data_IF_192135600272
#
_entry.id   IF_192135600272
#
_cell.length_a   1.000
_cell.length_b   1.000
_cell.length_c   1.000
_cell.angle_alpha   90.00
_cell.angle_beta   90.00
_cell.angle_gamma   90.00
#
_symmetry.space_group_name_H-M   'P 1'
#
loop_
_entity.id
_entity.type
_entity.pdbx_description
1 polymer ?
#
# COMPACT_ATOMS: atom_id res chain seq x y z
N UNK A 1 47.18 18.48 -13.22
CA UNK A 1 45.82 19.46 -12.88
C UNK A 1 44.94 18.52 -14.05
N UNK A 2 44.83 18.09 -15.44
CA UNK A 2 44.15 17.47 -16.08
C UNK A 2 43.60 16.26 -15.78
N UNK A 3 44.64 15.43 -14.81
CA UNK A 3 43.94 13.99 -14.18
C UNK A 3 42.99 14.14 -13.54
N UNK A 4 42.76 15.10 -12.54
CA UNK A 4 41.76 15.44 -11.62
C UNK A 4 40.31 15.80 -12.07
N UNK A 5 40.32 16.40 -13.19
CA UNK A 5 39.40 16.79 -14.25
C UNK A 5 38.60 15.90 -14.92
N UNK A 6 39.32 14.99 -15.45
CA UNK A 6 39.09 13.73 -16.01
C UNK A 6 38.31 12.82 -15.02
N UNK A 7 39.04 12.87 -13.68
CA UNK A 7 37.69 12.21 -12.40
C UNK A 7 36.87 12.87 -12.21
N UNK A 8 36.96 14.07 -11.84
CA UNK A 8 35.82 14.60 -11.76
C UNK A 8 34.65 14.50 -12.52
N UNK A 9 34.89 14.33 -14.48
CA UNK A 9 33.91 14.24 -15.61
C UNK A 9 33.38 12.68 -15.39
N UNK A 10 33.86 11.99 -15.43
CA UNK A 10 33.90 10.39 -15.18
C UNK A 10 33.07 9.97 -13.77
N UNK A 11 33.60 10.71 -12.71
CA UNK A 11 32.20 10.55 -11.66
C UNK A 11 30.89 11.53 -11.74
N UNK A 12 31.07 12.59 -12.55
CA UNK A 12 29.57 13.15 -12.97
C UNK A 12 29.05 12.53 -13.99
N UNK A 13 29.61 12.05 -14.99
CA UNK A 13 28.76 10.60 -15.57
C UNK A 13 28.78 9.89 -15.15
N UNK A 14 28.77 8.99 -14.00
CA UNK A 14 28.45 7.82 -13.78
C UNK A 14 27.20 8.27 -12.72
N UNK A 15 27.65 9.38 -11.84
CA UNK A 15 26.03 10.20 -11.47
C UNK A 15 25.20 10.00 -12.30
N UNK A 16 24.99 11.04 -13.44
CA UNK A 16 24.28 11.06 -13.98
C UNK A 16 23.60 10.19 -14.57
N UNK A 17 24.56 8.90 -14.96
CA UNK A 17 23.83 7.63 -15.60
C UNK A 17 23.43 6.60 -14.45
N UNK A 18 23.74 6.89 -13.19
CA UNK A 18 22.98 6.22 -12.09
C UNK A 18 21.58 6.64 -12.02
N UNK A 19 21.03 7.97 -11.87
CA UNK A 19 20.07 8.81 -12.01
C UNK A 19 18.97 8.43 -13.04
N UNK A 20 19.59 8.74 -14.40
CA UNK A 20 19.27 7.85 -15.68
C UNK A 20 18.19 6.87 -15.21
N UNK A 21 19.20 6.41 -14.75
CA UNK A 21 18.87 4.51 -14.79
C UNK A 21 17.79 4.25 -13.98
N UNK A 22 17.94 5.17 -12.42
CA UNK A 22 16.83 5.01 -11.93
C UNK A 22 15.32 5.86 -12.09
N UNK A 23 15.49 6.50 -13.21
CA UNK A 23 14.18 7.02 -13.36
C UNK A 23 13.90 6.57 -14.88
N UNK A 24 14.21 5.66 -15.49
CA UNK A 24 13.75 4.82 -16.68
C UNK A 24 13.42 3.13 -16.37
N UNK A 25 13.95 2.52 -14.84
CA UNK A 25 13.66 1.72 -14.47
C UNK A 25 12.22 1.35 -14.18
N UNK A 26 11.88 0.23 -14.36
CA UNK A 26 10.62 0.36 -14.10
C UNK A 26 10.56 0.04 -12.31
N UNK A 27 9.21 0.46 -11.67
CA UNK A 27 8.94 -0.26 -10.25
C UNK A 27 9.21 -1.80 -10.27
N UNK A 28 9.94 -2.10 -9.14
CA UNK A 28 10.11 -3.61 -9.07
C UNK A 28 9.20 -4.36 -8.00
N UNK A 29 8.61 -3.88 -7.33
CA UNK A 29 7.79 -3.98 -6.53
C UNK A 29 6.02 -4.07 -6.41
N UNK A 30 5.77 -5.51 -5.99
CA UNK A 30 4.33 -5.39 -5.84
C UNK A 30 3.41 -3.73 -4.92
N UNK A 31 2.49 -3.71 -4.91
CA UNK A 31 1.70 -2.52 -4.53
C UNK A 31 2.70 -0.96 -5.04
N UNK A 32 3.40 -0.77 -5.48
CA UNK A 32 3.94 0.38 -5.98
C UNK A 32 2.73 1.06 -6.53
N UNK A 33 2.67 2.90 -5.96
CA UNK A 33 2.17 3.62 -5.94
C UNK A 33 1.45 4.25 -7.58
N UNK A 34 3.23 4.52 -8.21
CA UNK A 34 2.88 5.02 -9.45
C UNK A 34 3.55 3.73 -10.36
N UNK A 35 2.70 2.56 -10.41
CA UNK A 35 2.89 1.27 -11.26
C UNK A 35 1.93 0.57 -12.02
N UNK A 36 2.26 0.94 -13.23
CA UNK A 36 1.10 0.55 -14.61
C UNK A 36 1.43 -0.63 -14.45
N UNK A 37 2.17 -1.82 -13.79
CA UNK A 37 1.91 -3.22 -13.75
C UNK A 37 0.89 -3.46 -13.42
N UNK A 38 0.56 -4.69 -13.35
CA UNK A 38 -0.53 -5.77 -12.88
C UNK A 38 -0.26 -5.82 -11.43
N UNK A 39 0.19 -5.97 -10.57
CA UNK A 39 0.32 -5.63 -9.12
C UNK A 39 1.01 -4.32 -8.60
N UNK A 40 0.67 -2.89 -8.92
CA UNK A 40 0.67 -1.81 -8.62
C UNK A 40 -0.63 -1.40 -8.31
N UNK A 41 -0.65 -0.12 -7.83
CA UNK A 41 -1.66 0.48 -7.15
C UNK A 41 -2.14 1.53 -8.34
N UNK A 42 -1.51 1.98 -9.38
CA UNK A 42 -1.87 2.97 -10.23
C UNK A 42 -2.90 3.75 -10.10
N UNK A 43 -4.17 2.47 -10.89
CA UNK A 43 -5.76 2.73 -10.81
C UNK A 43 -6.06 2.68 -10.17
N UNK A 44 -6.07 2.33 -8.73
CA UNK A 44 -6.54 2.34 -6.95
C UNK A 44 -6.35 3.68 -6.88
N UNK A 45 -5.20 4.42 -7.33
CA UNK A 45 -4.74 5.67 -6.37
C UNK A 45 -5.20 6.33 -7.06
N UNK A 46 -5.82 6.81 -8.91
CA UNK A 46 -6.31 7.62 -9.35
C UNK A 46 -7.68 7.97 -9.24
N UNK A 47 -8.38 6.31 -9.65
CA UNK A 47 -10.08 6.21 -8.95
C UNK A 47 -10.57 6.66 -7.61
N UNK A 48 -9.60 6.22 -6.54
CA UNK A 48 -10.31 6.52 -5.32
C UNK A 48 -9.93 8.01 -4.86
N UNK A 49 -9.22 8.82 -5.83
CA UNK A 49 -8.37 10.02 -5.59
C UNK A 49 -7.32 10.10 -4.35
N UNK A 50 -6.86 9.14 -3.85
CA UNK A 50 -6.39 8.43 -3.09
C UNK A 50 -4.48 9.00 -3.05
N UNK A 51 -4.61 9.18 -1.76
CA UNK A 51 -3.05 9.77 -1.56
C UNK A 51 -2.16 9.12 -0.65
N UNK A 52 -0.81 9.16 -1.07
CA UNK A 52 0.05 8.24 -0.73
C UNK A 52 0.39 8.64 1.39
N UNK A 53 0.18 7.58 2.01
CA UNK A 53 0.65 7.90 3.94
C UNK A 53 2.01 7.54 3.63
N UNK A 54 3.11 8.38 4.12
CA UNK A 54 4.30 7.99 3.60
C UNK A 54 4.59 7.51 5.60
N UNK A 55 4.01 8.40 6.22
CA UNK A 55 4.63 7.90 7.79
C UNK A 55 3.19 7.97 8.48
N UNK A 56 2.69 6.91 9.61
CA UNK A 56 1.33 6.50 10.20
C UNK A 56 2.18 8.02 11.55
N UNK A 57 2.86 8.95 11.53
CA UNK A 57 3.15 10.17 12.00
C UNK A 57 1.82 11.16 11.81
N UNK A 58 1.50 10.68 10.39
CA UNK A 58 0.89 11.82 9.49
C UNK A 58 -0.42 11.49 10.20
N UNK A 59 -0.98 10.98 10.50
CA UNK A 59 -2.27 10.56 10.86
C UNK A 59 -2.80 11.67 12.23
N UNK A 60 -1.75 12.27 12.49
CA UNK A 60 -2.27 13.03 13.87
C UNK A 60 -2.81 14.49 13.24
N UNK A 61 -2.51 14.93 12.23
CA UNK A 61 -2.72 15.94 11.30
C UNK A 61 -4.05 15.79 10.48
N UNK A 62 -4.26 14.33 10.14
CA UNK A 62 -5.08 14.39 9.44
C UNK A 62 -6.79 14.72 10.09
N UNK A 63 -7.91 15.07 9.67
CA UNK A 63 -9.07 15.30 10.37
C UNK A 63 -9.98 14.47 9.65
N UNK A 64 -11.04 13.93 10.63
CA UNK A 64 -11.35 12.88 10.43
C UNK A 64 -12.88 13.73 9.90
N UNK A 65 -13.59 13.22 8.85
CA UNK A 65 -13.63 11.80 8.60
C UNK A 65 -12.30 11.80 7.71
N UNK A 66 -11.83 10.37 7.36
CA UNK A 66 -10.89 9.84 6.45
C UNK A 66 -10.73 8.53 7.03
N UNK A 67 -10.29 7.87 5.67
CA UNK A 67 -10.10 6.70 5.35
C UNK A 67 -8.12 6.17 5.62
N UNK A 68 -7.77 5.07 6.15
CA UNK A 68 -6.86 4.50 5.77
C UNK A 68 -6.96 3.13 5.07
N UNK A 69 -6.06 2.68 4.12
CA UNK A 69 -6.18 1.64 3.44
C UNK A 69 -4.86 1.24 3.91
N UNK A 70 -4.78 -0.41 4.15
CA UNK A 70 -3.22 -0.50 4.59
C UNK A 70 -3.36 -2.26 4.30
N UNK A 71 -2.12 -2.45 3.92
CA UNK A 71 -1.66 -3.69 3.69
C UNK A 71 -0.40 -4.33 4.20
N UNK A 72 -0.53 -4.64 5.58
CA UNK A 72 1.06 -5.03 6.13
C UNK A 72 1.69 -5.99 5.77
N UNK A 73 2.45 -5.89 4.56
CA UNK A 73 3.95 -7.02 3.81
C UNK A 73 4.91 -6.81 5.45
N UNK A 74 4.87 -5.79 6.11
CA UNK A 74 6.06 -5.66 7.21
C UNK A 74 5.36 -6.09 8.42
N UNK A 75 6.21 -6.20 9.49
CA UNK A 75 5.35 -5.92 10.88
C UNK A 75 5.18 -4.78 11.33
N UNK A 76 3.96 -4.70 12.25
CA UNK A 76 3.21 -3.58 12.67
C UNK A 76 3.90 -3.23 14.07
N UNK A 77 4.59 -2.19 13.92
CA UNK A 77 5.09 -1.33 15.15
C UNK A 77 4.31 -1.27 16.09
N UNK A 78 4.26 -1.91 17.81
CA UNK A 78 3.44 -1.55 18.96
C UNK A 78 3.13 0.49 18.82
N UNK A 79 4.05 1.32 18.11
CA UNK A 79 3.89 2.45 18.31
C UNK A 79 2.91 3.06 16.67
N UNK A 80 3.20 2.09 15.84
CA UNK A 80 2.16 2.44 14.89
C UNK A 80 0.73 1.39 15.12
N UNK A 81 0.30 0.60 15.77
CA UNK A 81 -0.71 0.26 16.52
C UNK A 81 -1.20 1.28 17.06
N UNK A 82 -0.80 2.01 18.06
CA UNK A 82 -1.17 2.95 18.85
C UNK A 82 -1.51 4.00 17.87
N UNK A 83 -0.81 4.32 17.27
CA UNK A 83 -1.58 5.90 15.82
C UNK A 83 -2.91 5.47 15.45
N UNK A 84 -2.56 4.15 14.87
CA UNK A 84 -3.86 3.49 13.80
C UNK A 84 -5.33 3.52 15.05
N UNK A 85 -5.03 3.24 16.00
CA UNK A 85 -6.09 3.13 17.05
C UNK A 85 -6.45 4.40 17.43
N UNK A 86 -5.71 5.34 17.74
CA UNK A 86 -5.89 6.95 18.07
C UNK A 86 -6.69 7.45 16.87
N UNK A 87 -6.19 6.80 15.74
CA UNK A 87 -6.91 7.61 14.03
C UNK A 87 -8.21 6.85 13.82
N UNK A 88 -8.52 5.41 14.36
CA UNK A 88 -9.90 4.84 14.04
C UNK A 88 -11.01 5.42 15.62
N UNK A 89 -10.69 5.94 16.59
CA UNK A 89 -11.09 6.32 17.49
C UNK A 89 -11.68 8.01 17.61
N UNK A 90 -10.75 8.28 16.99
CA UNK A 90 -11.12 9.69 16.74
C UNK A 90 -12.22 9.93 15.48
N UNK A 91 -12.65 8.68 14.56
CA UNK A 91 -14.12 8.69 13.38
C UNK A 91 -12.95 8.14 12.60
N UNK A 92 -11.87 7.72 11.93
CA UNK A 92 -11.10 7.60 10.99
C UNK A 92 -11.54 6.20 10.73
N UNK A 93 -11.52 5.73 9.52
CA UNK A 93 -11.74 4.23 8.80
C UNK A 93 -10.48 3.65 8.54
N UNK A 94 -10.53 2.71 9.29
CA UNK A 94 -9.13 1.79 8.52
C UNK A 94 -9.55 0.46 7.94
N UNK A 95 -9.39 0.56 6.50
CA UNK A 95 -9.19 -0.88 5.85
C UNK A 95 -8.02 -1.72 6.07
N UNK A 96 -8.52 -2.49 6.33
CA UNK A 96 -7.02 -3.95 6.41
C UNK A 96 -7.26 -4.23 5.30
N UNK A 97 -6.10 -5.23 4.61
CA UNK A 97 -6.44 -6.15 3.25
C UNK A 97 -5.32 -6.51 3.69
N UNK A 98 -5.30 -8.15 4.31
CA UNK A 98 -4.13 -8.91 4.64
C UNK A 98 -4.91 -10.07 4.28
N UNK A 99 -4.11 -11.63 3.70
CA UNK A 99 -4.03 -12.80 3.37
C UNK A 99 -3.24 -13.60 3.95
N UNK A 100 -1.85 -13.47 3.75
CA UNK A 100 -0.55 -13.95 4.51
C UNK A 100 0.38 -13.32 5.03
N UNK A 101 0.50 -11.89 5.88
CA UNK A 101 1.11 -10.45 6.19
C UNK A 101 1.15 -10.50 7.66
N UNK A 102 0.87 -9.63 7.88
CA UNK A 102 1.13 -9.32 9.55
C UNK A 102 -0.06 -8.37 9.98
N UNK A 103 -1.53 -9.12 9.70
CA UNK A 103 -2.43 -8.41 9.71
C UNK A 103 -3.09 -8.70 11.16
N UNK A 104 -2.56 -10.25 11.78
CA UNK A 104 -3.50 -10.57 12.97
C UNK A 104 -2.56 -9.42 13.98
N UNK A 105 -1.07 -9.04 14.09
CA UNK A 105 -0.50 -8.45 14.90
C UNK A 105 -0.91 -7.21 15.54
N UNK A 106 -1.47 -6.73 13.96
CA UNK A 106 -2.51 -5.13 13.94
C UNK A 106 -3.63 -5.94 14.90
N UNK A 107 -4.62 -6.28 14.90
CA UNK A 107 -5.87 -6.99 14.86
C UNK A 107 -5.76 -7.54 16.48
N UNK A 108 -5.04 -8.20 16.86
CA UNK A 108 -4.51 -8.34 18.58
C UNK A 108 -4.34 -7.04 19.32
N UNK A 109 -3.45 -5.77 18.47
CA UNK A 109 -3.18 -5.25 19.10
C UNK A 109 -4.27 -4.20 19.14
N UNK A 110 -5.18 -3.77 18.46
CA UNK A 110 -6.06 -2.88 18.59
C UNK A 110 -7.19 -3.65 19.57
N UNK A 111 -7.46 -5.15 20.06
CA UNK A 111 -8.54 -5.78 20.40
C UNK A 111 -9.56 -5.73 19.58
N UNK A 112 -9.31 -6.76 18.55
CA UNK A 112 -10.44 -6.93 17.41
C UNK A 112 -10.46 -8.27 17.59
N UNK A 113 -12.02 -9.01 17.73
CA UNK A 113 -12.36 -9.96 17.66
C UNK A 113 -11.82 -10.99 16.19
N UNK A 114 -10.97 -10.72 15.76
CA UNK A 114 -10.67 -11.16 13.90
C UNK A 114 -9.75 -11.45 13.87
N UNK A 115 -9.17 -12.98 13.30
CA UNK A 115 -8.25 -13.39 12.95
C UNK A 115 -8.20 -13.70 11.37
N UNK A 116 -6.89 -13.35 10.88
CA UNK A 116 -6.97 -14.17 8.75
C UNK A 116 -6.26 -15.56 9.21
N UNK A 117 -7.02 -16.49 8.99
CA UNK A 117 -6.47 -17.53 9.02
C UNK A 117 -5.12 -17.94 8.17
N UNK A 118 -5.18 -17.56 7.00
CA UNK A 118 -3.68 -17.74 6.33
C UNK A 118 -3.45 -18.89 6.15
N UNK A 119 -4.48 -19.78 5.54
CA UNK A 119 -4.75 -20.57 4.99
C UNK A 119 -4.77 -20.22 3.27
N UNK A 120 -5.04 -20.63 2.57
CA UNK A 120 -5.89 -20.47 0.84
C UNK A 120 -6.76 -20.43 0.83
N UNK A 121 -8.22 -19.70 0.95
CA UNK A 121 -9.59 -19.88 0.16
C UNK A 121 -9.69 -20.52 -1.31
N UNK A 122 -10.17 -21.28 -1.62
CA UNK A 122 -10.42 -22.46 -2.46
C UNK A 122 -12.18 -22.15 -2.84
N UNK A 123 -12.49 -21.80 -4.04
CA UNK A 123 -14.06 -22.32 -4.55
C UNK A 123 -13.76 -23.15 -5.58
N UNK A 124 -14.47 -24.44 -5.67
CA UNK A 124 -14.54 -24.99 -7.15
C UNK A 124 -14.86 -24.91 -8.00
N UNK A 125 -16.20 -24.15 -7.50
CA UNK A 125 -17.65 -23.59 -7.96
C UNK A 125 -17.87 -22.17 -8.44
N UNK A 126 -17.58 -21.00 -7.72
CA UNK A 126 -17.93 -19.66 -7.35
C UNK A 126 -16.52 -18.74 -7.54
N UNK A 127 -15.77 -19.24 -9.03
CA UNK A 127 -14.45 -18.65 -9.50
C UNK A 127 -14.59 -18.48 -10.62
N UNK A 128 -13.56 -17.00 -11.09
CA UNK A 128 -13.11 -16.81 -12.01
C UNK A 128 -11.81 -17.78 -12.81
N UNK A 129 -11.07 -18.35 -13.41
CA UNK A 129 -10.20 -18.70 -13.90
C UNK A 129 -9.32 -20.25 -13.53
N UNK A 130 -9.87 -19.80 -12.21
CA UNK A 130 -9.16 -21.07 -10.79
C UNK A 130 -10.41 -21.16 -9.56
N UNK A 131 -10.22 -22.04 -9.05
CA UNK A 131 -10.63 -22.67 -7.53
C UNK A 131 -9.83 -21.21 -6.05
N UNK A 132 -8.91 -20.81 -6.85
CA UNK A 132 -8.01 -19.62 -5.86
C UNK A 132 -8.27 -18.31 -6.57
N UNK A 133 -9.26 -18.10 -7.56
CA UNK A 133 -10.20 -16.62 -7.62
C UNK A 133 -11.61 -16.65 -7.46
N UNK A 134 -11.81 -17.05 -6.05
CA UNK A 134 -13.51 -17.20 -5.92
C UNK A 134 -13.87 -15.44 -5.89
N UNK A 135 -15.59 -15.79 -6.37
CA UNK A 135 -16.34 -14.72 -6.51
C UNK A 135 -17.37 -14.84 -5.30
N UNK A 136 -17.45 -13.65 -4.85
CA UNK A 136 -18.45 -13.56 -3.48
C UNK A 136 -19.33 -12.24 -3.62
N UNK A 137 -20.28 -12.68 -2.51
CA UNK A 137 -21.50 -11.74 -2.26
C UNK A 137 -20.74 -10.88 -1.33
N UNK A 138 -20.93 -9.29 -1.57
CA UNK A 138 -20.58 -8.60 -0.06
C UNK A 138 -21.88 -7.43 0.00
N UNK A 139 -21.92 -7.28 1.16
CA UNK A 139 -23.46 -6.33 1.61
C UNK A 139 -22.33 -5.02 2.83
N UNK A 140 -22.63 -4.25 1.75
CA UNK A 140 -22.30 -3.11 2.97
C UNK A 140 -23.34 -2.12 4.20
N UNK A 141 -22.63 -2.28 4.85
CA UNK A 141 -23.66 -1.39 6.12
C UNK A 141 -24.79 -1.07 5.76
N UNK A 142 -24.30 -0.25 5.19
CA UNK A 142 -25.41 1.32 4.54
C UNK A 142 -26.29 0.95 3.37
N UNK A 143 -26.18 -0.26 2.87
CA UNK A 143 -26.70 -0.60 1.44
C UNK A 143 -26.80 -2.48 1.65
N UNK A 144 -27.57 -2.68 2.34
CA UNK A 144 -28.39 -3.57 2.78
C UNK A 144 -29.35 -3.96 1.73
N UNK A 145 -29.55 -3.66 1.02
CA UNK A 145 -30.58 -3.93 -0.67
C UNK A 145 -29.43 -3.90 -1.70
N UNK A 146 -28.12 -3.63 -1.35
CA UNK A 146 -27.68 -4.05 -2.62
C UNK A 146 -26.27 -4.57 -2.29
N UNK A 147 -26.19 -5.90 -3.00
CA UNK A 147 -25.43 -6.63 -2.87
C UNK A 147 -24.13 -6.46 -4.21
N UNK A 148 -22.49 -6.37 -3.59
CA UNK A 148 -21.32 -6.11 -4.69
C UNK A 148 -21.16 -7.65 -4.75
N UNK A 149 -20.43 -7.76 -6.20
CA UNK A 149 -19.48 -8.61 -6.27
C UNK A 149 -18.36 -8.53 -5.98
N UNK A 150 -17.28 -9.41 -5.26
CA UNK A 150 -15.74 -9.31 -5.07
C UNK A 150 -15.36 -10.73 -5.68
N UNK A 151 -14.38 -10.35 -6.64
CA UNK A 151 -13.17 -11.09 -7.23
C UNK A 151 -12.02 -11.11 -6.42
N UNK A 152 -11.44 -12.42 -5.74
CA UNK A 152 -10.40 -12.21 -5.13
C UNK A 152 -9.07 -13.09 -5.59
N UNK A 153 -7.94 -13.42 -5.39
CA UNK A 153 -6.99 -13.65 -5.94
C UNK A 153 -5.85 -14.19 -4.57
N UNK A 154 -6.04 -15.43 -4.75
CA UNK A 154 -5.12 -16.33 -3.86
C UNK A 154 -5.67 -15.39 -2.45
N UNK A 155 -6.73 -15.18 -1.99
CA UNK A 155 -7.06 -14.77 -0.46
C UNK A 155 -6.97 -15.83 0.45
N UNK A 156 -7.30 -15.35 1.86
CA UNK A 156 -7.33 -16.03 2.97
C UNK A 156 -8.73 -16.12 3.48
N UNK A 157 -9.51 -16.43 4.27
CA UNK A 157 -10.83 -16.49 5.14
C UNK A 157 -10.52 -15.49 6.43
N UNK A 158 -11.48 -15.42 7.41
CA UNK A 158 -11.36 -14.71 8.20
C UNK A 158 -12.27 -15.88 9.12
N UNK A 159 -11.57 -15.66 10.82
CA UNK A 159 -12.29 -15.99 12.02
C UNK A 159 -12.59 -14.87 12.71
N UNK A 160 -14.26 -15.39 13.02
CA UNK A 160 -14.48 -13.99 13.20
C UNK A 160 -15.37 -14.20 14.83
N UNK A 161 -15.34 -13.64 15.49
CA UNK A 161 -15.75 -13.78 16.94
C UNK A 161 -16.22 -12.23 17.38
N UNK A 162 -16.96 -12.09 18.83
CA UNK A 162 -17.54 -10.96 19.66
C UNK A 162 -18.55 -10.08 18.52
N UNK A 163 -18.35 -8.91 18.55
CA UNK A 163 -19.43 -8.16 18.22
C UNK A 163 -19.25 -7.22 16.68
N UNK A 164 -18.49 -8.33 15.81
CA UNK A 164 -18.09 -8.00 14.53
C UNK A 164 -19.35 -8.54 13.59
N UNK A 165 -19.67 -7.75 12.75
CA UNK A 165 -20.14 -7.78 11.23
C UNK A 165 -19.75 -8.66 9.99
N UNK A 166 -20.16 -9.69 9.66
CA UNK A 166 -19.72 -10.15 8.71
C UNK A 166 -20.30 -9.78 7.21
N UNK A 167 -19.52 -9.14 6.31
CA UNK A 167 -20.29 -7.99 5.26
C UNK A 167 -20.09 -9.23 4.17
N UNK A 168 -19.22 -10.17 4.04
CA UNK A 168 -19.16 -11.39 2.80
C UNK A 168 -18.78 -12.55 3.29
N UNK A 169 -19.03 -13.73 2.65
CA UNK A 169 -18.59 -15.37 2.82
C UNK A 169 -18.32 -15.79 1.65
N UNK A 170 -17.93 -16.55 1.35
CA UNK A 170 -17.58 -17.34 0.38
C UNK A 170 -18.58 -18.60 0.24
N UNK A 171 -18.50 -19.25 -1.14
CA UNK A 171 -19.80 -20.09 -1.04
C UNK A 171 -19.73 -21.35 -0.49
N UNK A 172 -20.72 -21.98 -0.10
CA UNK A 172 -21.20 -22.81 0.36
C UNK A 172 -20.30 -24.04 -0.24
N UNK A 173 -19.86 -24.21 -0.61
CA UNK A 173 -18.75 -25.04 -1.64
C UNK A 173 -17.17 -24.75 -1.47
N UNK A 174 -17.21 -23.90 -0.64
CA UNK A 174 -15.36 -23.04 -0.67
C UNK A 174 -15.07 -23.89 0.55
N UNK A 175 -13.85 -24.59 0.65
CA UNK A 175 -12.59 -24.87 1.25
C UNK A 175 -12.12 -23.92 1.85
N UNK A 176 -11.31 -24.64 2.81
CA UNK A 176 -10.41 -23.54 3.20
C UNK A 176 -8.55 -24.50 3.69
N UNK A 177 -7.99 -24.42 2.62
CA UNK A 177 -6.92 -25.16 2.21
C UNK A 177 -5.81 -24.74 3.24
N UNK A 178 -5.54 -25.09 4.32
CA UNK A 178 -4.45 -24.38 5.38
C UNK A 178 -2.96 -25.24 5.35
N UNK A 179 -2.94 -25.93 4.79
CA UNK A 179 -1.42 -26.30 4.47
C UNK A 179 -1.52 -26.17 2.93
N UNK A 180 -1.75 -25.26 2.23
CA UNK A 180 -1.38 -25.00 0.63
C UNK A 180 -1.40 -25.65 -0.42
N UNK A 181 -1.62 -27.34 0.08
CA UNK A 181 -1.47 -28.43 -0.51
C UNK A 181 -2.63 -28.23 -2.21
N UNK A 182 -3.59 -27.29 -2.20
CA UNK A 182 -4.40 -27.31 -3.25
C UNK A 182 -5.47 -28.43 -3.23
N UNK A 183 -5.70 -28.57 -1.86
CA UNK A 183 -6.82 -30.17 -2.06
C UNK A 183 -7.89 -29.96 -0.54
N UNK A 184 -8.77 -30.27 -0.79
CA UNK A 184 -9.29 -30.25 1.07
C UNK A 184 -8.73 -31.69 2.11
N UNK A 185 -7.86 -31.84 2.99
CA UNK A 185 -7.67 -32.40 3.78
C UNK A 185 -9.11 -32.83 4.92
N UNK A 186 -8.81 -33.44 5.84
CA UNK A 186 -9.75 -34.06 7.03
C UNK A 186 -9.13 -33.34 8.15
N UNK A 187 -10.10 -32.43 8.28
CA UNK A 187 -9.64 -31.52 9.28
C UNK A 187 -9.73 -30.03 9.14
N UNK A 188 -9.68 -29.74 7.58
CA UNK A 188 -10.00 -27.97 7.37
C UNK A 188 -11.57 -27.67 7.25
N UNK A 189 -11.58 -26.22 7.60
CA UNK A 189 -13.48 -25.76 7.26
C UNK A 189 -13.30 -25.68 5.76
N UNK A 190 -14.79 -25.90 5.95
CA UNK A 190 -15.37 -26.17 4.33
C UNK A 190 -16.84 -25.51 4.30
N UNK A 191 -17.28 -25.02 3.70
CA UNK A 191 -18.69 -24.43 3.65
C UNK A 191 -18.17 -22.74 3.34
N UNK A 192 -19.46 -22.13 3.74
CA UNK A 192 -19.38 -20.46 3.91
C UNK A 192 -18.43 -19.89 4.93
N UNK A 193 -17.37 -19.47 4.44
CA UNK A 193 -16.29 -19.22 5.12
C UNK A 193 -16.32 -17.34 5.10
N UNK A 194 -16.46 -16.68 6.13
CA UNK A 194 -16.17 -15.55 6.10
C UNK A 194 -14.40 -15.03 5.77
N UNK A 195 -14.72 -13.77 4.44
CA UNK A 195 -13.84 -13.09 3.88
C UNK A 195 -13.91 -11.49 3.92
N UNK A 196 -14.83 -11.06 4.36
CA UNK A 196 -15.09 -9.32 4.38
C UNK A 196 -15.73 -9.33 6.18
N UNK A 197 -15.13 -8.44 6.65
CA UNK A 197 -15.89 -7.77 8.38
C UNK A 197 -15.52 -6.49 8.74
N UNK A 198 -16.68 -6.00 9.59
CA UNK A 198 -16.34 -5.05 10.08
C UNK A 198 -16.71 -4.87 11.44
N UNK A 199 -15.90 -3.74 12.27
CA UNK A 199 -16.52 -3.53 13.61
C UNK A 199 -16.63 -2.01 13.82
N UNK A 200 -16.93 -1.49 14.88
CA UNK A 200 -16.61 -0.22 15.47
C UNK A 200 -15.67 -0.08 16.11
N UNK A 201 -14.63 0.80 16.73
CA UNK A 201 -13.69 1.17 17.31
C UNK A 201 -13.72 2.98 17.97
N UNK A 202 -14.26 2.90 19.11
CA UNK A 202 -14.23 4.49 19.14
C UNK A 202 -15.62 4.99 18.23
N UNK A 203 -15.65 6.35 17.88
CA UNK A 203 -16.31 6.92 16.93
C UNK A 203 -15.97 6.30 15.86
N UNK A 204 -14.84 5.61 15.23
CA UNK A 204 -14.54 5.29 13.75
C UNK A 204 -14.93 3.35 13.54
N UNK A 205 -14.61 3.20 12.58
CA UNK A 205 -14.34 1.89 12.06
C UNK A 205 -13.37 1.32 11.38
N UNK A 206 -13.61 -0.25 11.39
CA UNK A 206 -12.91 -1.13 11.01
C UNK A 206 -13.04 -2.06 10.16
N UNK A 207 -12.80 -1.83 8.92
CA UNK A 207 -12.79 -3.25 7.74
C UNK A 207 -11.68 -4.26 7.76
N UNK A 208 -11.54 -5.45 7.86
CA UNK A 208 -11.03 -6.11 7.39
C UNK A 208 -10.99 -7.21 6.43
N UNK A 209 -10.53 -7.30 5.72
CA UNK A 209 -10.59 -8.60 4.06
C UNK A 209 -9.35 -9.04 3.77
N UNK A 210 -9.97 -10.34 3.66
CA UNK A 210 -8.91 -11.58 3.97
C UNK A 210 -7.98 -11.89 2.19
N UNK A 211 -8.10 -10.85 1.41
CA UNK A 211 -7.19 -10.36 0.39
C UNK A 211 -6.62 -8.88 0.30
N UNK A 212 -5.31 -8.96 0.07
CA UNK A 212 -4.10 -8.14 0.40
C UNK A 212 -3.91 -7.54 -1.17
N UNK A 213 -4.66 -8.25 -2.35
CA UNK A 213 -4.73 -7.65 -3.70
C UNK A 213 -5.87 -7.14 -4.26
N UNK A 214 -6.88 -7.40 -3.99
CA UNK A 214 -8.50 -6.79 -4.39
C UNK A 214 -7.90 -5.66 -4.95
N UNK A 215 -7.03 -4.50 -4.47
CA UNK A 215 -6.60 -3.03 -5.28
C UNK A 215 -5.77 -3.49 -6.30
N UNK A 216 -5.07 -4.07 -6.51
CA UNK A 216 -4.03 -4.09 -7.23
C UNK A 216 -4.27 -3.86 -8.52
N UNK A 217 -3.54 -3.39 -9.58
CA UNK A 217 -4.48 -2.50 -11.40
C UNK A 217 -4.63 -4.29 -11.72
N UNK A 218 -4.43 -5.45 -11.09
CA UNK A 218 -5.17 -6.55 -12.21
C UNK A 218 -6.41 -7.02 -11.55
N UNK A 219 -6.86 -6.28 -10.82
CA UNK A 219 -7.86 -6.79 -9.54
C UNK A 219 -8.42 -6.08 -9.82
N UNK A 220 -8.51 -5.00 -8.92
CA UNK A 220 -9.39 -3.35 -8.54
C UNK A 220 -10.73 -3.05 -9.90
N UNK A 221 -10.33 -3.45 -11.32
CA UNK A 221 -11.31 -3.35 -11.91
C UNK A 221 -12.49 -4.69 -12.08
N UNK A 222 -12.07 -5.76 -11.40
CA UNK A 222 -12.85 -6.74 -11.69
C UNK A 222 -14.20 -6.78 -10.62
N UNK A 223 -15.21 -7.19 -11.43
CA UNK A 223 -16.35 -7.05 -10.71
C UNK A 223 -16.59 -6.05 -9.87
N UNK A 224 -17.24 -6.01 -8.87
CA UNK A 224 -17.03 -4.45 -7.80
C UNK A 224 -16.42 -4.14 -6.94
N UNK A 225 -14.64 -4.54 -7.06
CA UNK A 225 -13.79 -4.65 -6.05
C UNK A 225 -13.77 -3.20 -5.51
N UNK A 226 -13.56 -2.12 -7.15
CA UNK A 226 -13.70 -0.71 -6.72
C UNK A 226 -14.40 -0.12 -5.96
N UNK A 227 -15.87 -0.45 -6.61
CA UNK A 227 -16.95 0.23 -5.39
C UNK A 227 -17.02 -0.59 -4.32
N UNK A 228 -16.51 -1.42 -3.63
CA UNK A 228 -16.68 -2.15 -2.64
C UNK A 228 -15.74 -1.46 -1.92
N UNK A 229 -14.44 -1.22 -2.20
CA UNK A 229 -13.64 0.01 -1.41
C UNK A 229 -13.99 1.19 -1.51
N UNK A 230 -13.98 1.80 -2.60
CA UNK A 230 -15.31 3.42 -2.47
C UNK A 230 -16.43 3.46 -1.67
N UNK A 231 -16.94 2.35 -1.39
CA UNK A 231 -18.53 2.07 -0.56
C UNK A 231 -18.10 2.17 0.83
N UNK A 232 -16.62 1.49 1.17
CA UNK A 232 -16.63 1.37 2.45
C UNK A 232 -15.56 2.84 3.36
N UNK A 233 -15.37 3.47 2.26
CA UNK A 233 -14.50 4.35 2.23
C UNK A 233 -14.96 5.89 3.06
N UNK A 234 -14.56 6.94 3.61
CA UNK A 234 -15.42 8.14 4.49
C UNK A 234 -14.25 8.66 4.03
N UNK A 235 -14.52 10.02 3.55
CA UNK A 235 -13.49 11.27 3.73
C UNK A 235 -12.03 10.82 2.49
N UNK A 236 -10.84 11.52 3.03
CA UNK A 236 -10.02 11.41 1.92
C UNK A 236 -9.41 10.04 2.00
N UNK A 237 -9.01 9.47 1.26
CA UNK A 237 -8.34 8.08 0.64
C UNK A 237 -6.91 8.10 1.18
N UNK A 238 -6.54 7.53 1.93
CA UNK A 238 -5.15 7.75 2.28
C UNK A 238 -4.25 5.91 2.33
N UNK A 239 -3.49 5.90 1.36
CA UNK A 239 -2.92 4.93 1.40
C UNK A 239 -1.44 4.46 1.83
N UNK A 240 -1.31 3.35 3.34
CA UNK A 240 -0.25 3.29 3.57
C UNK A 240 0.74 2.81 3.68
N UNK A 241 2.15 3.27 2.88
CA UNK A 241 3.33 3.33 2.25
C UNK A 241 4.15 1.94 3.18
N UNK A 242 4.23 2.30 4.42
CA UNK A 242 5.39 2.29 5.56
C UNK A 242 5.28 0.91 5.81
N UNK A 243 3.96 0.03 5.46
CA UNK A 243 3.76 -1.69 5.78
C UNK A 243 4.46 -2.18 4.28
N UNK A 244 4.27 -1.59 3.53
CA UNK A 244 4.59 -2.04 1.93
C UNK A 244 6.09 -2.87 1.45
N UNK A 245 6.29 -3.87 1.04
CA UNK A 245 7.68 -4.08 0.48
C UNK A 245 8.36 -2.60 -0.06
N UNK A 246 9.84 -2.70 0.08
CA UNK A 246 10.89 -1.66 0.16
C UNK A 246 11.51 -1.97 -0.99
N UNK A 247 11.95 -1.56 -2.16
CA UNK A 247 13.30 -2.05 -3.01
C UNK A 247 13.77 -0.47 -2.91
N UNK A 248 15.67 -0.57 -2.83
CA UNK A 248 16.66 0.06 -3.02
C UNK A 248 16.47 0.93 -4.24
N UNK A 249 15.65 0.15 -5.18
CA UNK A 249 15.33 1.21 -6.47
C UNK A 249 14.36 2.38 -6.50
N UNK A 250 12.94 1.59 -5.39
CA UNK A 250 12.16 2.40 -5.38
C UNK A 250 12.39 3.20 -4.29
N UNK A 251 13.11 3.02 -3.36
CA UNK A 251 13.75 4.05 -2.38
C UNK A 251 14.74 5.34 -3.05
N UNK A 252 15.55 4.91 -3.87
CA UNK A 252 16.54 5.74 -5.07
C UNK A 252 15.31 6.50 -6.01
N UNK A 253 14.41 6.05 -6.42
CA UNK A 253 13.48 6.54 -7.16
C UNK A 253 12.56 7.84 -6.88
N UNK A 254 12.25 7.47 -5.51
CA UNK A 254 11.70 8.32 -3.83
C UNK A 254 12.24 9.85 -3.82
N UNK A 255 13.72 9.49 -3.99
CA UNK A 255 14.93 10.38 -3.53
C UNK A 255 14.21 11.68 -4.48
N UNK A 256 15.01 11.06 -5.65
CA UNK A 256 15.03 11.20 -7.69
C UNK A 256 13.35 12.40 -7.39
N UNK A 257 12.27 11.83 -7.04
CA UNK A 257 11.01 12.56 -7.28
C UNK A 257 10.81 13.84 -6.31
N UNK A 258 11.37 13.14 -4.99
CA UNK A 258 11.42 14.41 -4.01
C UNK A 258 12.43 15.41 -4.28
N UNK A 259 13.62 15.64 -4.94
CA UNK A 259 14.40 16.06 -5.51
C UNK A 259 13.94 17.23 -6.46
N UNK A 260 13.23 16.46 -7.81
CA UNK A 260 12.30 17.18 -8.12
C UNK A 260 10.96 18.21 -7.71
N UNK A 261 10.40 17.59 -7.27
CA UNK A 261 9.72 18.30 -6.29
C UNK A 261 10.15 19.45 -5.74
N UNK A 262 11.18 19.56 -4.96
CA UNK A 262 11.53 20.48 -4.64
C UNK A 262 12.12 21.67 -5.69
N UNK A 263 12.68 21.49 -6.73
CA UNK A 263 13.50 21.81 -7.93
C UNK A 263 12.52 22.59 -8.63
N UNK A 264 10.79 21.88 -9.26
CA UNK A 264 9.85 22.57 -9.45
C UNK A 264 8.87 23.29 -8.82
N UNK A 265 9.43 23.37 -7.44
CA UNK A 265 9.00 24.72 -6.43
C UNK A 265 9.52 26.01 -6.82
N UNK A 266 9.05 27.18 -6.82
CA UNK A 266 9.96 28.79 -6.70
C UNK A 266 11.04 28.87 -6.36
N UNK A 267 10.99 28.25 -4.88
CA UNK A 267 12.28 28.27 -3.97
C UNK A 267 13.67 27.61 -4.14
N UNK A 268 13.35 26.16 -4.47
CA UNK A 268 13.78 25.06 -5.07
C UNK A 268 14.49 25.64 -5.99
N UNK A 269 14.03 25.98 -7.26
CA UNK A 269 14.49 26.83 -8.59
C UNK A 269 15.39 27.86 -8.25
N UNK A 270 15.06 28.79 -7.66
CA UNK A 270 15.54 30.24 -7.03
C UNK A 270 16.97 29.54 -6.41
N UNK A 271 17.00 28.67 -5.36
CA UNK A 271 18.26 28.34 -4.42
C UNK A 271 18.97 27.43 -5.80
N UNK A 272 18.42 26.53 -6.49
CA UNK A 272 19.72 25.71 -8.02
C UNK A 272 19.87 26.58 -8.52
N UNK A 273 19.52 27.67 -9.07
CA UNK A 273 20.10 28.54 -9.67
C UNK A 273 21.74 29.47 -8.98
N UNK A 274 21.39 29.94 -7.51
CA UNK A 274 21.82 30.67 -6.95
C UNK A 274 22.91 29.34 -6.54
N UNK A 275 22.74 28.33 -6.51
CA UNK A 275 24.41 27.63 -6.61
C UNK A 275 25.01 27.46 -7.59
N UNK A 276 24.43 27.09 -8.91
CA UNK A 276 24.99 26.86 -10.01
C UNK A 276 26.13 28.43 -10.67
N UNK A 277 25.47 29.40 -9.79
CA UNK A 277 25.70 30.90 -10.27
C UNK A 277 27.25 30.66 -9.41
N UNK A 278 26.88 30.26 -8.20
CA UNK A 278 28.12 30.54 -6.96
C UNK A 278 29.17 29.68 -7.13
N UNK A 279 29.00 28.67 -8.21
CA UNK A 279 29.78 27.66 -8.02
C UNK A 279 30.65 28.14 -9.69
N UNK A 280 29.74 28.48 -10.40
CA UNK A 280 30.22 28.95 -12.20
C UNK A 280 31.36 30.39 -11.54
N UNK A 281 31.08 31.02 -10.53
CA UNK A 281 31.70 32.64 -10.42
C UNK A 281 32.78 32.34 -9.44
N UNK A 282 32.81 31.62 -8.39
CA UNK A 282 33.92 31.07 -7.24
C UNK A 282 34.80 30.07 -7.93
N UNK A 283 34.61 29.21 -8.70
CA UNK A 283 35.38 28.10 -9.09
C UNK A 283 36.21 28.64 -10.12
N UNK A 284 36.39 29.79 -10.88
CA UNK A 284 37.42 30.53 -11.49
C UNK A 284 38.42 31.34 -10.25
N UNK A 285 37.99 31.32 -9.54
CA UNK A 285 38.87 32.66 -8.53
C UNK A 285 39.57 31.83 -7.37
N UNK A 286 38.56 30.65 -7.30
CA UNK A 286 39.41 29.80 -6.25
C UNK A 286 40.21 28.88 -7.13
N UNK A 287 40.64 28.94 -8.49
CA UNK A 287 41.91 28.38 -9.30
C UNK A 287 42.83 29.40 -9.82
N UNK A 288 42.62 30.80 -9.48
CA UNK A 288 43.74 31.98 -9.40
C UNK A 288 43.76 31.74 -8.35
N UNK A 289 43.35 31.89 -7.17
CA UNK A 289 43.97 31.62 -5.98
C UNK A 289 45.02 30.65 -5.68
N UNK A 290 44.98 29.50 -6.39
CA UNK A 290 46.43 28.13 -6.43
C UNK A 290 47.31 28.36 -7.05
N UNK A 291 47.24 29.63 -8.22
CA UNK A 291 48.50 29.69 -8.86
C UNK A 291 49.37 30.60 -8.16
N UNK A 292 49.10 31.06 -7.43
CA UNK A 292 49.80 32.50 -7.22
C UNK A 292 50.53 31.35 -5.44
N UNK A 293 49.99 30.31 -5.11
CA UNK A 293 50.60 30.29 -4.21
C UNK A 293 51.88 28.98 -3.99
N UNK A 294 52.05 28.66 -5.65
CA UNK A 294 53.44 27.78 -5.87
C UNK A 294 54.25 28.46 -7.09
#
# INVERSE_FOLDING_TARGET
>A
MMRRSRTMLLLLVALLSVVLLLVIAPPVEDFGFDSDRWTGLSIAMDELDASALWSLSDLERQQSPATVLLVPRKPVSPSDTSRLERFVIGGGTLVLMDDFGHGNELLSGLGIDVAIAGGTLLDPVYCEKNETMPVLSVTLPEQEENSLFLQLNHSSWLEVGGDVSVLGSSSRFSIGDSDHNGTWDKGEPTGSLPVAASCSLGDGSIVVVADSSILINGMVGLHDNMAFVSGVADGPVLVASTHLPDSGVDGGKRVVASLRAVLDSFAGMTVAVAVVLAVTLLYPWYNRGRRYAN
#
